data_IF_150580026688
#
_entry.id   IF_150580026688
#
_cell.length_a   1.000
_cell.length_b   1.000
_cell.length_c   1.000
_cell.angle_alpha   90.00
_cell.angle_beta   90.00
_cell.angle_gamma   90.00
#
_symmetry.space_group_name_H-M   'P 1'
#
loop_
_entity.id
_entity.type
_entity.pdbx_description
1 polymer ?
#
# COMPACT_ATOMS: atom_id res chain seq x y z
N UNK A 1 -19.64 9.00 7.32
CA UNK A 1 -19.45 10.43 7.15
C UNK A 1 -17.47 10.28 7.02
N UNK A 2 -17.33 11.47 5.62
CA UNK A 2 -16.08 11.37 4.76
C UNK A 2 -15.41 12.35 5.62
N UNK A 3 -14.11 12.25 6.18
CA UNK A 3 -13.15 12.95 7.02
C UNK A 3 -12.41 13.89 6.02
N UNK A 4 -11.83 13.42 4.84
CA UNK A 4 -10.46 14.25 3.80
C UNK A 4 -11.23 13.67 2.55
N UNK A 5 -10.88 14.32 1.79
CA UNK A 5 -10.42 13.68 0.31
C UNK A 5 -9.34 13.60 -0.05
N UNK A 6 -9.06 12.31 -0.47
CA UNK A 6 -7.92 12.77 -1.34
C UNK A 6 -7.13 12.10 -2.63
N UNK A 7 -6.02 13.02 -3.28
CA UNK A 7 -5.95 13.23 -4.67
C UNK A 7 -5.28 11.99 -5.14
N UNK A 8 -3.72 11.81 -4.05
CA UNK A 8 -2.91 10.90 -4.31
C UNK A 8 -3.51 9.31 -4.69
N UNK A 9 -2.70 8.68 -5.18
CA UNK A 9 -2.66 7.85 -5.29
C UNK A 9 -2.13 6.55 -3.97
N UNK A 10 -2.62 6.04 -3.50
CA UNK A 10 -2.77 4.86 -2.10
C UNK A 10 -2.36 3.53 -2.84
N UNK A 11 -1.19 3.40 -2.71
CA UNK A 11 -0.44 1.81 -2.39
C UNK A 11 -0.55 1.36 -1.39
N UNK A 12 -1.24 0.00 -0.98
CA UNK A 12 -1.24 -0.42 0.29
C UNK A 12 -0.13 -2.12 0.11
N UNK A 13 1.34 -2.10 0.83
CA UNK A 13 1.46 -3.17 0.99
C UNK A 13 1.68 -4.54 2.03
N UNK A 14 1.06 -5.40 1.59
CA UNK A 14 0.46 -6.80 1.95
C UNK A 14 -1.05 -6.81 2.54
N UNK A 15 -1.73 -7.84 2.30
CA UNK A 15 -3.11 -8.03 1.65
C UNK A 15 -3.24 -8.90 3.19
N UNK A 16 -2.85 -9.03 4.40
CA UNK A 16 -3.19 -10.01 5.02
C UNK A 16 -4.44 -9.38 6.38
N UNK A 17 -4.46 -9.47 7.46
CA UNK A 17 -5.79 -9.77 8.66
C UNK A 17 -5.94 -8.00 8.58
N UNK A 18 -5.14 -7.29 8.87
CA UNK A 18 -4.91 -5.76 9.00
C UNK A 18 -5.60 -4.95 7.88
N UNK A 19 -4.98 -5.16 6.53
CA UNK A 19 -5.22 -4.73 5.43
C UNK A 19 -6.76 -4.85 4.96
N UNK A 20 -7.17 -5.92 5.50
CA UNK A 20 -9.00 -6.54 5.30
C UNK A 20 -9.47 -5.49 5.86
N UNK A 21 -9.02 -5.33 7.21
CA UNK A 21 -9.44 -4.83 8.58
C UNK A 21 -9.91 -3.14 8.04
N UNK A 22 -9.14 -3.19 7.69
CA UNK A 22 -8.39 -0.86 7.45
C UNK A 22 -9.12 -0.57 6.67
N UNK A 23 -9.03 -1.70 5.32
CA UNK A 23 -9.30 -1.30 4.09
C UNK A 23 -11.05 -1.03 4.06
N UNK A 24 -12.05 -1.44 4.47
CA UNK A 24 -13.53 -1.08 4.70
C UNK A 24 -13.65 0.36 5.01
N UNK A 25 -12.58 0.41 6.02
CA UNK A 25 -12.84 2.09 6.73
C UNK A 25 -12.09 3.15 5.72
N UNK A 26 -10.84 3.02 5.45
CA UNK A 26 -10.65 3.67 3.87
C UNK A 26 -11.86 4.10 2.99
N UNK A 27 -11.76 3.03 2.67
CA UNK A 27 -13.40 2.98 1.52
C UNK A 27 -14.69 3.91 2.42
N UNK A 28 -15.08 3.63 3.39
CA UNK A 28 -16.11 4.29 4.53
C UNK A 28 -15.51 6.00 5.00
N UNK A 29 -14.65 6.38 4.83
CA UNK A 29 -14.02 7.46 5.34
C UNK A 29 -12.74 8.69 4.38
N UNK A 30 -12.58 8.00 3.52
CA UNK A 30 -11.34 8.86 2.55
C UNK A 30 -12.30 9.02 1.54
N UNK A 31 -12.32 10.29 1.08
CA UNK A 31 -13.15 10.59 0.00
C UNK A 31 -11.97 10.57 -1.35
N UNK A 32 -11.95 9.39 -1.74
CA UNK A 32 -10.93 8.90 -3.30
C UNK A 32 -11.84 7.75 -4.19
N UNK A 33 -11.26 7.67 -5.02
CA UNK A 33 -11.58 6.65 -6.09
C UNK A 33 -11.00 5.59 -6.31
N UNK A 34 -11.34 4.33 -6.43
CA UNK A 34 -10.45 3.02 -6.47
C UNK A 34 -10.00 2.94 -7.15
N UNK A 35 -10.02 3.29 -8.30
CA UNK A 35 -8.70 3.29 -9.83
C UNK A 35 -7.46 3.97 -9.50
N UNK A 36 -7.27 4.73 -8.55
CA UNK A 36 -5.96 5.17 -7.54
C UNK A 36 -5.34 4.33 -6.32
N UNK A 37 -6.38 3.34 -6.20
CA UNK A 37 -5.86 2.35 -5.31
C UNK A 37 -5.05 1.12 -6.02
N UNK A 38 -3.95 0.46 -5.29
CA UNK A 38 -3.49 -0.62 -5.71
C UNK A 38 -2.73 -1.38 -4.39
N UNK A 39 -3.67 -2.74 -4.30
CA UNK A 39 -2.53 -3.23 -3.43
C UNK A 39 -1.38 -4.35 -4.04
N UNK A 40 -0.53 -4.62 -3.46
CA UNK A 40 0.71 -5.53 -3.60
C UNK A 40 1.05 -6.34 -2.41
N UNK A 41 0.81 -7.32 -2.65
CA UNK A 41 0.61 -8.56 -1.88
C UNK A 41 2.36 -9.69 -2.66
N UNK A 42 2.78 -10.58 -1.41
CA UNK A 42 3.62 -11.50 -1.41
C UNK A 42 2.74 -13.03 -2.47
N UNK A 43 1.59 -13.09 -1.63
CA UNK A 43 0.72 -13.94 -1.69
C UNK A 43 -0.38 -14.11 -2.92
N UNK A 44 -0.88 -15.26 -3.11
CA UNK A 44 -2.48 -15.56 -4.08
C UNK A 44 -3.36 -15.92 -3.47
N UNK A 45 -3.74 -16.15 -1.89
CA UNK A 45 -4.31 -16.82 -1.18
C UNK A 45 -5.70 -15.91 -0.94
N UNK A 46 -5.51 -14.65 -1.04
CA UNK A 46 -6.21 -13.04 -0.64
C UNK A 46 -6.64 -12.77 -2.00
N UNK A 47 -5.97 -13.13 -2.83
CA UNK A 47 -5.95 -12.08 -4.46
C UNK A 47 -7.98 -12.34 -5.07
N UNK A 48 -8.79 -13.23 -4.37
CA UNK A 48 -10.17 -13.52 -4.81
C UNK A 48 -10.97 -12.76 -4.31
N UNK A 49 -10.42 -12.61 -2.47
CA UNK A 49 -10.88 -11.31 -1.97
C UNK A 49 -10.98 -9.81 -2.65
N UNK A 50 -9.68 -9.28 -2.88
CA UNK A 50 -9.29 -8.41 -3.22
C UNK A 50 -10.14 -8.08 -4.49
N UNK A 51 -10.20 -8.80 -5.29
CA UNK A 51 -10.81 -8.87 -6.83
C UNK A 51 -12.34 -7.97 -6.46
N UNK A 52 -12.88 -8.70 -5.74
CA UNK A 52 -14.12 -8.38 -5.31
C UNK A 52 -14.38 -7.02 -4.67
N UNK A 53 -13.37 -6.57 -4.35
CA UNK A 53 -13.64 -4.88 -3.70
C UNK A 53 -13.57 -4.18 -4.91
N UNK A 54 -13.07 -4.62 -6.38
CA UNK A 54 -12.81 -3.70 -7.50
C UNK A 54 -11.69 -2.82 -7.32
N UNK A 55 -10.44 -3.31 -6.65
CA UNK A 55 -9.39 -2.40 -6.67
C UNK A 55 -8.33 -3.51 -7.38
N UNK A 56 -7.03 -2.35 -7.54
CA UNK A 56 -6.12 -3.29 -8.63
C UNK A 56 -5.31 -3.94 -7.56
N UNK A 57 -4.70 -4.84 -8.05
CA UNK A 57 -4.13 -6.15 -7.28
C UNK A 57 -2.61 -6.59 -7.84
N UNK A 58 -1.76 -6.52 -7.11
CA UNK A 58 -0.54 -7.58 -7.84
C UNK A 58 -0.33 -8.04 -6.89
N UNK A 59 0.14 -9.21 -7.17
CA UNK A 59 1.54 -10.36 -6.63
C UNK A 59 2.74 -10.22 -7.12
N UNK A 60 3.29 -9.47 -6.00
CA UNK A 60 4.68 -9.25 -6.23
C UNK A 60 5.22 -9.14 -4.59
N UNK A 61 6.06 -10.10 -4.18
CA UNK A 61 6.76 -10.08 -3.24
C UNK A 61 8.12 -9.03 -3.25
N UNK A 62 8.33 -8.18 -2.51
CA UNK A 62 9.13 -6.98 -2.50
C UNK A 62 10.22 -7.81 -1.65
N UNK A 63 11.51 -7.39 -2.22
CA UNK A 63 12.36 -8.00 -1.63
C UNK A 63 13.92 -6.85 -1.58
N UNK A 64 14.92 -6.74 -0.88
CA UNK A 64 16.01 -5.80 -1.05
C UNK A 64 16.53 -5.40 -2.08
N UNK A 65 16.51 -5.87 -3.36
CA UNK A 65 16.66 -6.06 -4.78
C UNK A 65 16.17 -5.30 -5.29
N UNK A 66 14.42 -5.65 -5.31
CA UNK A 66 13.68 -4.83 -6.07
C UNK A 66 12.29 -3.84 -5.93
N UNK A 67 12.53 -3.50 -4.35
CA UNK A 67 11.43 -2.42 -3.70
C UNK A 67 11.82 -1.02 -3.87
N UNK A 68 12.71 -0.51 -4.31
CA UNK A 68 13.35 0.43 -4.59
C UNK A 68 12.66 0.90 -6.22
N UNK A 69 13.21 -0.15 -7.34
CA UNK A 69 12.88 -0.02 -8.84
C UNK A 69 10.90 -0.21 -8.88
N UNK A 70 10.73 -1.14 -7.93
CA UNK A 70 9.35 -1.79 -7.63
C UNK A 70 8.23 -0.59 -7.54
N UNK A 71 8.55 0.08 -6.63
CA UNK A 71 7.88 1.13 -5.60
C UNK A 71 7.68 2.14 -6.30
N UNK A 72 9.14 2.96 -7.10
CA UNK A 72 9.44 4.26 -7.74
C UNK A 72 8.58 4.04 -9.28
N UNK A 73 8.18 3.26 -9.93
CA UNK A 73 7.29 3.53 -10.77
C UNK A 73 5.76 3.73 -10.38
N UNK A 74 5.27 3.20 -9.07
CA UNK A 74 3.95 3.55 -8.70
C UNK A 74 3.59 4.85 -7.54
N UNK A 75 4.65 5.15 -7.26
CA UNK A 75 4.78 6.54 -6.19
C UNK A 75 5.27 7.58 -6.73
N UNK A 76 4.85 8.91 -6.61
CA UNK A 76 5.36 9.95 -6.56
C UNK A 76 4.55 10.61 -5.80
N UNK A 77 5.26 11.87 -5.89
CA UNK A 77 5.18 12.94 -4.72
C UNK A 77 3.64 13.38 -4.42
N UNK A 78 3.28 13.10 -3.23
CA UNK A 78 1.97 13.34 -2.73
C UNK A 78 1.20 11.81 -2.90
N UNK A 79 1.41 10.68 -3.26
CA UNK A 79 1.25 9.99 -3.19
C UNK A 79 1.35 9.35 -1.89
N UNK A 80 0.33 7.94 -1.38
CA UNK A 80 0.68 7.32 -0.10
C UNK A 80 1.24 5.69 0.09
N UNK A 81 2.02 5.44 0.44
CA UNK A 81 2.57 4.38 0.78
C UNK A 81 1.59 3.93 2.25
N UNK A 82 0.86 2.80 2.43
CA UNK A 82 0.90 2.36 3.81
C UNK A 82 0.78 0.88 3.68
N UNK A 83 2.47 0.69 4.29
CA UNK A 83 2.87 -0.64 5.06
C UNK A 83 2.31 -1.71 5.85
N UNK A 84 1.59 -2.56 5.42
CA UNK A 84 0.81 -3.72 6.38
C UNK A 84 1.33 -5.26 5.88
N UNK A 85 2.50 -5.19 5.49
CA UNK A 85 3.32 -5.87 4.71
C UNK A 85 4.44 -6.95 6.66
N UNK A 86 4.67 -7.60 6.23
CA UNK A 86 5.69 -8.50 6.77
C UNK A 86 7.08 -8.84 5.55
N UNK A 87 8.36 -9.00 6.24
CA UNK A 87 9.66 -8.99 5.49
C UNK A 87 9.85 -7.84 4.67
N UNK A 88 9.65 -7.09 4.95
CA UNK A 88 10.17 -5.66 3.90
C UNK A 88 10.48 -4.92 5.21
N UNK A 89 11.43 -4.34 4.84
CA UNK A 89 12.38 -3.13 5.80
C UNK A 89 11.40 -1.85 5.60
N UNK A 90 10.52 -1.59 6.95
CA UNK A 90 9.81 -0.38 6.91
C UNK A 90 11.15 0.78 6.95
N UNK A 91 12.70 0.43 7.54
CA UNK A 91 13.21 1.63 7.32
C UNK A 91 14.06 2.25 5.64
N UNK A 92 13.84 0.97 5.51
CA UNK A 92 13.94 1.30 3.24
C UNK A 92 13.00 1.73 3.03
N UNK A 93 11.91 1.36 3.29
CA UNK A 93 10.39 1.89 3.08
C UNK A 93 10.50 3.64 3.00
N UNK A 94 10.43 3.64 4.28
CA UNK A 94 10.51 5.35 4.50
C UNK A 94 11.57 6.10 3.94
N UNK A 95 12.83 5.81 3.83
CA UNK A 95 13.70 6.59 3.11
C UNK A 95 13.15 6.58 1.71
N UNK A 96 13.08 5.62 1.09
CA UNK A 96 11.98 5.96 -0.11
C UNK A 96 11.46 6.72 -0.07
N UNK A 97 9.85 6.43 -0.08
CA UNK A 97 8.74 7.17 0.37
C UNK A 97 9.33 8.78 0.64
N UNK A 98 10.30 9.41 1.68
CA UNK A 98 10.93 10.24 1.44
C UNK A 98 11.50 11.12 -0.06
N UNK A 99 12.28 9.89 -0.34
CA UNK A 99 13.10 10.58 -1.56
C UNK A 99 12.46 11.06 -2.71
N UNK A 100 10.19 10.25 -2.36
CA UNK A 100 9.87 10.27 -3.72
C UNK A 100 8.85 11.43 -4.07
N UNK A 101 8.89 11.92 -1.78
CA UNK A 101 7.54 12.58 -1.92
C UNK A 101 6.56 12.06 -1.76
N UNK A 102 6.58 10.90 -0.96
CA UNK A 102 5.49 10.19 -1.01
C UNK A 102 4.62 10.03 0.64
N UNK A 103 4.05 10.10 1.18
CA UNK A 103 3.65 9.59 2.85
C UNK A 103 3.87 8.40 2.62
N UNK A 104 4.10 8.20 4.05
CA UNK A 104 4.22 7.01 4.12
C UNK A 104 4.07 6.32 6.20
N UNK A 105 2.65 5.45 6.43
CA UNK A 105 2.46 4.32 7.27
C UNK A 105 2.87 3.30 7.51
N UNK A 106 3.28 2.55 8.78
CA UNK A 106 3.20 1.34 9.23
C UNK A 106 2.23 0.97 10.60
N UNK A 107 2.46 -0.11 10.88
CA UNK A 107 2.20 -0.33 12.45
C UNK A 107 3.41 -1.19 12.79
N UNK A 108 4.83 -1.72 12.32
CA UNK A 108 5.63 -1.95 12.95
C UNK A 108 7.08 -1.98 12.41
N UNK A 109 8.30 -1.78 13.26
CA UNK A 109 9.63 -1.33 12.63
C UNK A 109 10.37 -3.30 12.04
N UNK A 110 9.50 -3.11 10.81
CA UNK A 110 9.64 -4.32 9.88
C UNK A 110 11.49 -4.57 9.59
N UNK A 111 12.41 -5.55 9.53
CA UNK A 111 13.87 -6.07 8.88
C UNK A 111 13.32 -6.66 8.02
N UNK A 112 14.24 -7.01 6.66
CA UNK A 112 14.66 -7.71 5.66
C UNK A 112 14.22 -8.67 6.18
#
# INVERSE_FOLDING_TARGET
>A
MKHTSFSGKLVILGFGSIAKGVLPLILRHIDMPKDRMEIITSDLRDVEIAKTLGIRHTVLPLTRDNYAAELSTRLSAGDFLLNLSVDVSSVALVKLCRELGALYLDTCVEPW
#
